data_IF_115255035441
#
_entry.id   IF_115255035441
#
_cell.length_a   1.000
_cell.length_b   1.000
_cell.length_c   1.000
_cell.angle_alpha   90.00
_cell.angle_beta   90.00
_cell.angle_gamma   90.00
#
_symmetry.space_group_name_H-M   'P 1'
#
loop_
_entity.id
_entity.type
_entity.pdbx_description
1 polymer ?
#
# COMPACT_ATOMS: atom_id res chain seq x y z
N UNK A 1 -26.00 -2.82 -11.18
CA UNK A 1 -25.84 -2.51 -9.57
C UNK A 1 -27.03 -1.48 -8.78
N UNK A 2 -27.86 -1.81 -8.52
CA UNK A 2 -28.88 -1.00 -7.62
C UNK A 2 -28.10 0.40 -6.91
N UNK A 3 -28.73 1.15 -6.90
CA UNK A 3 -28.41 2.51 -6.31
C UNK A 3 -27.82 2.17 -5.30
N UNK A 4 -28.43 1.71 -4.31
CA UNK A 4 -28.10 1.50 -2.40
C UNK A 4 -26.53 0.24 -2.96
N UNK A 5 -26.56 -0.58 -3.59
CA UNK A 5 -24.86 -1.26 -4.06
C UNK A 5 -23.97 -0.16 -4.37
N UNK A 6 -23.67 0.43 -5.01
CA UNK A 6 -22.92 1.53 -5.56
C UNK A 6 -22.51 2.38 -4.21
N UNK A 7 -23.68 3.02 -3.67
CA UNK A 7 -23.58 3.59 -2.63
C UNK A 7 -22.91 3.02 -1.07
N UNK A 8 -23.46 1.99 -0.69
CA UNK A 8 -22.74 1.42 0.37
C UNK A 8 -21.16 0.74 -0.55
N UNK A 9 -20.70 0.25 -1.18
CA UNK A 9 -19.80 0.60 -2.12
C UNK A 9 -18.99 1.42 -1.42
N UNK A 10 -19.37 2.96 -2.15
CA UNK A 10 -18.28 4.06 -2.16
C UNK A 10 -18.51 4.23 -0.55
N UNK A 11 -19.20 4.09 -0.01
CA UNK A 11 -18.54 4.69 1.55
C UNK A 11 -17.66 3.75 2.20
N UNK A 12 -17.73 2.41 1.72
CA UNK A 12 -16.32 1.32 2.27
C UNK A 12 -15.29 2.14 1.56
N UNK A 13 -15.29 2.04 0.69
CA UNK A 13 -14.04 2.51 -0.38
C UNK A 13 -13.44 3.78 0.36
N UNK A 14 -14.38 4.61 0.11
CA UNK A 14 -13.93 5.94 1.01
C UNK A 14 -13.49 6.02 1.84
N UNK A 15 -13.54 5.50 3.33
CA UNK A 15 -13.00 5.23 4.52
C UNK A 15 -12.03 4.34 4.35
N UNK A 16 -12.15 3.08 3.46
CA UNK A 16 -10.48 2.04 3.13
C UNK A 16 -9.63 3.02 2.21
N UNK A 17 -9.86 3.82 1.70
CA UNK A 17 -8.68 4.65 1.02
C UNK A 17 -8.31 5.68 1.99
N UNK A 18 -8.88 6.46 2.76
CA UNK A 18 -8.73 7.10 3.99
C UNK A 18 -7.89 6.17 5.00
N UNK A 19 -8.14 5.49 5.81
CA UNK A 19 -7.59 4.65 6.26
C UNK A 19 -6.08 4.44 5.62
N UNK A 20 -5.85 4.37 4.79
CA UNK A 20 -5.20 3.82 4.04
C UNK A 20 -3.65 4.65 3.40
N UNK A 21 -4.72 5.85 3.38
CA UNK A 21 -3.67 6.57 3.17
C UNK A 21 -2.64 6.92 4.40
N UNK A 22 -3.38 7.04 5.59
CA UNK A 22 -2.83 7.33 7.10
C UNK A 22 -1.86 6.21 7.46
N UNK A 23 -2.24 5.42 7.11
CA UNK A 23 -1.01 4.20 7.64
C UNK A 23 0.63 4.28 6.77
N UNK A 24 -0.28 4.74 4.95
CA UNK A 24 1.07 4.72 4.52
C UNK A 24 1.84 6.00 4.66
N UNK A 25 1.09 7.36 5.17
CA UNK A 25 1.72 8.56 5.12
C UNK A 25 2.43 8.65 6.75
N UNK A 26 1.95 7.68 8.01
CA UNK A 26 2.70 7.41 9.05
C UNK A 26 4.12 6.60 8.73
N UNK A 27 3.91 5.34 7.86
CA UNK A 27 4.92 4.46 7.89
C UNK A 27 6.32 5.08 6.70
N UNK A 28 5.49 6.05 6.09
CA UNK A 28 6.72 7.07 5.06
C UNK A 28 7.52 8.08 5.76
N UNK A 29 6.52 8.40 6.90
CA UNK A 29 7.41 9.17 7.98
C UNK A 29 8.45 8.45 8.61
N UNK A 30 7.97 7.43 9.09
CA UNK A 30 9.15 6.77 9.52
C UNK A 30 10.24 6.26 8.99
N UNK A 31 9.98 5.87 7.69
CA UNK A 31 11.05 5.91 6.27
C UNK A 31 11.69 6.38 6.57
N UNK A 32 11.44 8.07 6.83
CA UNK A 32 12.16 9.54 6.58
C UNK A 32 12.77 9.94 7.17
N UNK A 33 12.42 9.40 8.34
CA UNK A 33 13.04 9.30 10.02
C UNK A 33 14.65 7.88 10.09
N UNK A 34 13.96 6.84 9.58
CA UNK A 34 14.88 6.19 9.65
C UNK A 34 16.28 6.37 8.43
N UNK A 35 16.08 6.78 7.07
CA UNK A 35 16.78 7.18 6.01
C UNK A 35 17.51 8.34 6.84
N UNK A 36 17.13 9.20 7.48
CA UNK A 36 17.49 10.39 7.77
C UNK A 36 19.05 10.63 8.12
N UNK A 37 19.56 9.23 8.79
CA UNK A 37 20.42 8.80 9.41
C UNK A 37 21.74 8.34 8.48
N UNK A 38 21.35 8.43 7.23
CA UNK A 38 21.73 8.21 6.00
C UNK A 38 22.45 9.41 5.06
N UNK A 39 22.06 10.42 5.08
CA UNK A 39 21.89 11.38 4.53
C UNK A 39 23.03 12.12 5.04
N UNK A 40 23.76 12.48 4.21
CA UNK A 40 25.23 13.45 3.79
C UNK A 40 26.17 12.25 4.18
N UNK A 41 26.08 10.97 3.52
CA UNK A 41 26.75 9.55 3.28
C UNK A 41 26.89 9.33 2.33
N UNK A 42 28.25 10.33 1.02
CA UNK A 42 28.63 9.99 -0.07
C UNK A 42 28.27 11.35 -0.74
N UNK A 43 26.89 11.11 -2.38
CA UNK A 43 26.54 11.81 -2.42
C UNK A 43 24.55 12.17 -1.82
N UNK A 44 24.54 11.54 -1.03
CA UNK A 44 23.36 10.93 -0.68
C UNK A 44 22.32 12.50 -0.32
N UNK A 45 21.80 12.73 -0.62
CA UNK A 45 20.83 14.28 -0.55
C UNK A 45 19.50 13.34 0.22
N UNK A 46 19.05 14.93 1.20
CA UNK A 46 17.60 14.74 1.75
C UNK A 46 16.33 14.45 0.46
N UNK A 47 16.74 14.89 -0.90
CA UNK A 47 15.67 14.56 -2.15
C UNK A 47 15.60 13.50 -2.51
N UNK A 48 17.08 12.70 -2.26
CA UNK A 48 17.42 11.04 -2.68
C UNK A 48 16.30 10.23 -1.99
N UNK A 49 16.54 10.85 -0.66
CA UNK A 49 15.72 10.06 0.45
C UNK A 49 13.82 10.30 -0.04
N UNK A 50 13.62 11.27 0.06
CA UNK A 50 12.41 11.49 -0.25
C UNK A 50 11.97 10.61 -1.40
N UNK A 51 12.59 11.18 -2.79
CA UNK A 51 12.57 10.12 -4.21
C UNK A 51 12.18 8.66 -3.61
N UNK A 52 13.27 8.07 -3.19
CA UNK A 52 13.37 6.49 -2.53
C UNK A 52 12.68 6.10 -1.86
N UNK A 53 11.76 6.79 -0.96
CA UNK A 53 10.26 6.51 -0.21
C UNK A 53 8.95 6.66 -1.04
N UNK A 54 9.23 7.63 -1.81
CA UNK A 54 7.74 7.90 -2.75
C UNK A 54 7.86 6.35 -3.75
N UNK A 55 9.25 6.18 -4.11
CA UNK A 55 9.21 4.75 -5.05
C UNK A 55 8.89 3.64 -4.41
N UNK A 56 8.93 3.70 -3.05
CA UNK A 56 8.37 2.49 -2.20
C UNK A 56 6.52 2.69 -1.64
N UNK A 57 6.17 3.61 -2.19
CA UNK A 57 4.71 3.75 -1.72
C UNK A 57 3.92 2.81 -2.30
N UNK A 58 3.74 2.58 -3.64
CA UNK A 58 3.20 0.89 -4.10
C UNK A 58 3.32 -0.42 -3.79
N UNK A 59 4.12 -0.45 -3.34
CA UNK A 59 4.72 -1.89 -2.34
C UNK A 59 4.31 -1.52 -0.91
N UNK A 60 3.80 -0.35 -0.61
CA UNK A 60 3.25 -0.03 0.76
C UNK A 60 1.76 -0.17 0.63
N UNK A 61 1.09 0.32 -0.33
CA UNK A 61 -0.09 0.36 -0.62
C UNK A 61 -0.81 -1.05 -1.02
N UNK A 62 0.25 -2.07 -1.52
CA UNK A 62 -0.30 -3.78 -1.48
C UNK A 62 0.04 -4.02 -0.02
N UNK A 63 1.27 -3.47 1.02
CA UNK A 63 1.51 -4.25 1.99
C UNK A 63 0.29 -4.02 2.62
N UNK A 64 0.02 -2.92 2.88
CA UNK A 64 -1.13 -2.37 4.15
C UNK A 64 -2.69 -2.38 3.71
N UNK A 65 -3.17 -2.92 2.38
CA UNK A 65 -4.36 -3.10 1.99
C UNK A 65 -4.74 -3.68 2.75
N UNK A 66 -4.90 -5.11 2.94
CA UNK A 66 -5.88 -6.18 3.84
C UNK A 66 -6.01 -5.50 5.17
N UNK A 67 -5.58 -4.41 5.80
CA UNK A 67 -5.43 -4.35 7.29
C UNK A 67 -6.58 -3.33 6.94
N UNK A 68 -6.42 -2.07 6.18
CA UNK A 68 -6.95 -1.21 5.63
C UNK A 68 -8.31 -1.04 5.17
N UNK A 69 -8.82 -2.03 4.65
CA UNK A 69 -9.64 -3.03 4.18
C UNK A 69 -10.72 -3.57 4.81
N UNK A 70 -10.17 -3.88 6.32
CA UNK A 70 -10.55 -4.53 7.08
C UNK A 70 -11.21 -3.30 8.45
N UNK A 71 -10.72 -2.22 8.44
CA UNK A 71 -11.01 -1.18 9.38
C UNK A 71 -11.82 -0.09 8.56
N UNK A 72 -11.06 0.01 7.23
CA UNK A 72 -12.61 1.03 6.24
C UNK A 72 -13.62 0.31 6.76
N UNK A 73 -13.66 -0.57 6.32
CA UNK A 73 -14.83 -1.86 6.19
C UNK A 73 -15.63 -1.46 7.15
N UNK A 74 -14.85 -1.86 8.49
CA UNK A 74 -15.62 -1.34 9.95
C UNK A 74 -16.00 -0.19 9.97
N UNK A 75 -15.75 1.02 9.81
CA UNK A 75 -15.56 2.48 10.38
C UNK A 75 -16.58 2.36 8.87
N UNK A 76 -16.75 2.09 7.94
CA UNK A 76 -17.96 2.44 6.70
C UNK A 76 -19.19 2.00 7.37
N UNK A 77 -19.24 0.53 7.68
CA UNK A 77 -20.67 -0.21 8.12
C UNK A 77 -21.08 0.41 9.16
N UNK A 78 -19.89 0.94 10.64
CA UNK A 78 -19.84 1.80 11.32
C UNK A 78 -20.72 3.11 11.09
N UNK A 79 -20.67 3.85 10.38
CA UNK A 79 -21.10 4.91 10.11
C UNK A 79 -22.50 4.74 9.13
N UNK A 80 -22.86 3.72 8.66
CA UNK A 80 -24.33 3.55 8.48
C UNK A 80 -24.86 3.11 9.36
N UNK A 81 -24.46 2.69 10.15
CA UNK A 81 -25.35 1.77 11.84
C UNK A 81 -25.64 2.95 12.20
N UNK A 82 -24.39 4.14 12.47
CA UNK A 82 -24.79 5.30 13.38
C UNK A 82 -25.89 6.10 12.97
N UNK A 83 -26.05 5.99 11.56
CA UNK A 83 -26.70 7.29 11.10
C UNK A 83 -27.98 6.63 10.74
N UNK A 84 -28.32 5.13 11.48
CA UNK A 84 -29.55 4.33 11.15
C UNK A 84 -29.90 3.93 9.78
N UNK A 85 -28.92 4.02 8.89
CA UNK A 85 -29.21 3.71 7.38
C UNK A 85 -29.53 2.26 7.30
N UNK A 86 -28.18 1.38 7.70
CA UNK A 86 -28.71 0.11 7.96
C UNK A 86 -29.58 -0.78 7.94
N UNK A 87 -30.55 0.49 9.12
CA UNK A 87 -32.07 -0.24 10.01
C UNK A 87 -32.57 -0.19 8.91
N UNK A 88 -32.92 1.31 8.35
CA UNK A 88 -33.84 1.38 7.27
C UNK A 88 -33.94 0.57 5.74
N UNK A 89 -32.63 0.28 5.48
CA UNK A 89 -32.56 -0.69 4.13
C UNK A 89 -33.18 -2.05 4.45
N UNK A 90 -32.75 -2.76 6.14
CA UNK A 90 -33.17 -3.87 6.25
C UNK A 90 -34.76 -3.97 6.85
N UNK A 91 -35.61 -2.59 7.11
CA UNK A 91 -36.87 -2.21 7.20
C UNK A 91 -37.55 -2.54 6.02
N UNK A 92 -36.87 -1.66 4.76
CA UNK A 92 -37.43 -2.05 3.37
C UNK A 92 -37.01 -3.57 2.97
N UNK A 93 -36.57 -4.39 3.59
CA UNK A 93 -36.91 -5.20 2.59
C UNK A 93 -35.48 -6.19 2.29
N UNK A 94 -34.32 -5.26 2.61
CA UNK A 94 -33.06 -5.75 2.36
C UNK A 94 -32.17 -6.58 3.23
N UNK A 95 -31.56 -7.98 2.88
CA UNK A 95 -31.05 -8.51 3.56
C UNK A 95 -29.82 -8.45 3.86
N UNK A 96 -28.88 -9.13 4.82
CA UNK A 96 -27.99 -9.13 5.22
C UNK A 96 -26.81 -9.31 3.57
N UNK A 97 -27.64 -10.64 3.89
CA UNK A 97 -25.95 -11.19 2.53
C UNK A 97 -26.67 -10.14 1.22
N UNK A 98 -27.28 -9.23 0.71
CA UNK A 98 -27.25 -8.46 -0.26
C UNK A 98 -26.45 -7.43 0.11
N UNK A 99 -26.70 -6.60 1.31
CA UNK A 99 -25.70 -5.35 1.81
C UNK A 99 -23.51 -6.52 1.37
N UNK A 100 -23.74 -7.28 2.48
CA UNK A 100 -22.66 -7.84 2.84
C UNK A 100 -22.10 -8.12 0.93
N UNK A 101 -22.76 -8.54 0.08
CA UNK A 101 -22.33 -9.04 -1.20
C UNK A 101 -21.81 -7.32 -2.14
N UNK A 102 -22.82 -6.10 -1.68
CA UNK A 102 -22.58 -5.29 -2.56
C UNK A 102 -21.19 -4.50 -1.49
N UNK A 103 -20.46 -4.69 -0.28
CA UNK A 103 -19.69 -3.90 0.42
C UNK A 103 -18.40 -5.32 -0.33
N UNK A 104 -18.36 -6.73 -0.56
CA UNK A 104 -17.50 -7.49 -1.19
C UNK A 104 -17.27 -7.17 -2.25
N UNK A 105 -18.25 -6.65 -3.21
CA UNK A 105 -17.80 -6.49 -4.92
C UNK A 105 -17.34 -5.26 -4.81
N UNK A 106 -17.81 -4.19 -3.61
CA UNK A 106 -16.89 -2.70 -4.00
C UNK A 106 -14.93 -3.19 -3.67
N UNK A 107 -14.91 -4.07 -2.27
CA UNK A 107 -14.02 -4.23 -2.25
C UNK A 107 -12.95 -5.38 -2.91
N UNK A 108 -13.58 -5.98 -3.80
CA UNK A 108 -12.98 -6.67 -4.27
C UNK A 108 -12.44 -6.10 -5.74
N UNK A 109 -13.07 -5.25 -6.07
CA UNK A 109 -12.74 -4.32 -7.19
C UNK A 109 -11.52 -3.45 -6.83
N UNK A 110 -11.57 -2.68 -5.62
CA UNK A 110 -10.31 -2.09 -4.99
C UNK A 110 -9.67 -3.46 -5.18
N UNK A 111 -9.42 -4.45 -4.27
CA UNK A 111 -8.63 -5.18 -3.95
C UNK A 111 -7.61 -5.69 -5.83
N UNK A 112 -8.23 -5.65 -7.08
CA UNK A 112 -7.95 -6.00 -8.65
C UNK A 112 -7.03 -4.65 -9.01
N UNK A 113 -7.51 -3.69 -8.36
CA UNK A 113 -6.25 -2.52 -8.70
C UNK A 113 -5.14 -2.61 -7.66
N UNK A 114 -5.32 -2.46 -6.58
CA UNK A 114 -4.32 -3.11 -5.46
C UNK A 114 -3.44 -4.11 -6.01
N UNK A 115 -3.35 -4.86 -6.16
CA UNK A 115 -2.93 -6.72 -6.63
C UNK A 115 -2.00 -6.48 -8.22
N UNK A 116 -3.12 -5.45 -9.16
CA UNK A 116 -2.25 -4.71 -10.34
C UNK A 116 -0.67 -3.51 -10.20
N UNK A 117 -1.17 -2.87 -9.42
CA UNK A 117 -0.35 -1.80 -8.90
C UNK A 117 0.77 -2.75 -8.19
N UNK A 118 0.45 -3.54 -6.73
CA UNK A 118 1.65 -4.44 -6.03
C UNK A 118 2.68 -5.23 -7.22
N UNK A 119 1.99 -5.69 -8.35
CA UNK A 119 2.00 -7.04 -8.77
C UNK A 119 2.97 -5.94 -10.37
N UNK A 120 2.60 -5.15 -11.28
CA UNK A 120 3.09 -4.18 -12.34
C UNK A 120 4.36 -3.17 -11.85
N UNK A 121 3.76 -2.21 -10.74
CA UNK A 121 4.47 -1.15 -10.53
C UNK A 121 5.45 -1.06 -9.41
N UNK A 122 5.01 -2.06 -8.47
CA UNK A 122 5.59 -2.09 -6.93
C UNK A 122 6.97 -2.55 -7.27
N UNK A 123 7.46 -3.60 -7.95
CA UNK A 123 9.31 -4.85 -8.37
C UNK A 123 9.77 -3.46 -9.05
N UNK A 124 9.03 -2.58 -10.23
CA UNK A 124 9.67 -1.82 -10.74
C UNK A 124 10.25 -0.35 -10.15
N UNK A 125 9.45 0.30 -9.01
CA UNK A 125 9.68 1.21 -8.38
C UNK A 125 10.51 0.65 -7.23
N UNK A 126 10.60 -0.11 -6.74
CA UNK A 126 11.00 -0.78 -5.50
C UNK A 126 12.89 -0.60 -5.82
N UNK A 127 12.54 -1.30 -6.74
CA UNK A 127 13.88 -2.15 -7.32
C UNK A 127 14.53 -0.24 -8.23
N UNK A 128 14.18 0.59 -8.66
CA UNK A 128 14.46 2.12 -9.25
C UNK A 128 15.02 2.55 -7.91
N UNK A 129 14.42 2.54 -6.67
CA UNK A 129 14.76 2.85 -5.66
C UNK A 129 16.02 2.41 -4.57
N UNK A 130 15.92 1.13 -5.22
CA UNK A 130 17.22 0.64 -4.75
C UNK A 130 18.85 0.92 -5.37
N UNK A 131 18.72 0.98 -6.53
CA UNK A 131 19.59 1.28 -7.01
C UNK A 131 20.22 2.74 -7.36
N UNK A 132 18.84 3.77 -6.93
CA UNK A 132 19.07 5.09 -6.79
C UNK A 132 19.51 5.64 -5.35
N UNK A 133 19.27 4.78 -4.30
CA UNK A 133 20.23 4.94 -3.01
C UNK A 133 21.31 4.44 -3.13
N UNK A 134 21.87 3.29 -4.23
CA UNK A 134 23.21 2.12 -4.16
C UNK A 134 24.14 3.33 -4.43
N UNK A 135 23.71 3.52 -5.44
CA UNK A 135 24.26 4.72 -6.54
C UNK A 135 24.96 5.85 -5.42
N UNK A 136 24.03 6.63 -5.19
CA UNK A 136 24.05 7.99 -4.63
C UNK A 136 25.20 7.60 -3.11
N UNK A 137 25.03 6.27 -2.97
CA UNK A 137 25.67 5.96 -1.10
C UNK A 137 26.89 5.72 -1.76
N UNK A 138 27.13 5.36 -2.91
CA UNK A 138 28.62 4.99 -3.68
C UNK A 138 29.45 5.65 -4.01
N UNK A 139 28.89 7.22 -4.17
CA UNK A 139 29.39 8.48 -4.79
C UNK A 139 29.65 8.30 -6.37
N UNK A 140 28.58 7.27 -7.34
CA UNK A 140 28.80 7.07 -8.67
C UNK A 140 29.74 6.34 -9.14
N UNK A 141 30.61 5.57 -8.04
CA UNK A 141 31.00 3.86 -8.09
C UNK A 141 30.30 2.74 -7.80
N UNK A 142 29.75 2.10 -8.63
CA UNK A 142 28.90 0.92 -8.66
C UNK A 142 29.87 -0.26 -7.66
N UNK A 143 30.17 0.22 -6.77
CA UNK A 143 31.13 -1.48 -6.07
C UNK A 143 30.72 -2.32 -6.75
N UNK A 144 31.29 -2.81 -7.68
CA UNK A 144 31.50 -4.16 -7.70
C UNK A 144 32.04 -4.99 -6.78
N UNK A 145 30.62 -5.50 -5.67
CA UNK A 145 31.45 -5.70 -4.13
C UNK A 145 32.87 -6.50 -4.51
N UNK A 146 33.55 -5.50 -3.49
CA UNK A 146 35.04 -5.93 -3.36
C UNK A 146 35.15 -6.80 -2.14
N UNK A 147 33.67 -7.04 -1.73
CA UNK A 147 32.99 -8.91 -1.25
C UNK A 147 32.75 -9.59 -2.43
N UNK A 148 33.21 -11.03 -2.54
CA UNK A 148 32.53 -11.72 -3.37
C UNK A 148 31.61 -11.93 -3.23
N UNK A 149 30.78 -12.13 -4.03
CA UNK A 149 29.45 -12.44 -3.77
C UNK A 149 29.40 -14.35 -4.12
N UNK A 150 28.99 -14.92 -2.84
CA UNK A 150 28.62 -16.41 -2.81
C UNK A 150 27.80 -16.45 -3.31
N UNK A 151 27.59 -17.67 -4.60
CA UNK A 151 26.66 -17.86 -5.48
C UNK A 151 26.76 -19.51 -5.18
N UNK A 152 25.78 -20.35 -4.79
CA UNK A 152 25.20 -21.38 -4.98
C UNK A 152 24.53 -21.97 -6.29
N UNK A 153 25.37 -22.25 -6.76
CA UNK A 153 24.59 -23.25 -8.17
C UNK A 153 24.78 -25.22 -7.69
N UNK A 154 23.57 -25.57 -7.36
CA UNK A 154 23.53 -27.17 -6.96
C UNK A 154 24.30 -27.19 -5.61
N UNK A 155 25.07 -27.72 -6.15
CA UNK A 155 26.22 -28.35 -5.17
C UNK A 155 27.37 -27.71 -4.90
N UNK A 156 27.57 -26.47 -6.17
CA UNK A 156 28.90 -25.87 -6.26
C UNK A 156 28.60 -24.73 -5.00
N UNK A 157 29.51 -24.34 -4.66
CA UNK A 157 29.51 -22.52 -4.10
C UNK A 157 30.90 -22.26 -4.87
N UNK A 158 30.21 -21.09 -5.38
CA UNK A 158 31.58 -20.30 -6.01
C UNK A 158 31.44 -18.51 -5.65
#
# INVERSE_FOLDING_TARGET
>A
MKVIDRYIAGIVIKHTLAVLMALILLRSLFAFIDDSADVGTGDYELLDAFFFILLQVPARVYEFFPVSALIGGLIGMGRLASQSELVVMRSAGMSLGQISKSVLIGTLGLMVIVVFVGEVISPKSSQLGRQMKTFALSGGNLVKSERGVWVRDGLNYV
#
